data_IF_111396702340
#
_entry.id   IF_111396702340
#
_cell.length_a   1.000
_cell.length_b   1.000
_cell.length_c   1.000
_cell.angle_alpha   90.00
_cell.angle_beta   90.00
_cell.angle_gamma   90.00
#
_symmetry.space_group_name_H-M   'P 1'
#
loop_
_entity.id
_entity.type
_entity.pdbx_description
1 polymer ?
#
# COMPACT_ATOMS: atom_id res chain seq x y z
N UNK A 1 -6.66 -10.45 6.67
CA UNK A 1 -8.12 -9.93 6.52
C UNK A 1 -8.15 -8.95 7.00
N UNK A 2 -9.12 -7.42 6.25
CA UNK A 2 -9.08 -6.17 6.80
C UNK A 2 -10.55 -5.84 7.33
N UNK A 3 -10.83 -5.41 7.87
CA UNK A 3 -11.68 -5.09 8.65
C UNK A 3 -12.26 -3.56 8.87
N UNK A 4 -13.61 -3.40 8.03
CA UNK A 4 -14.04 -2.06 7.74
C UNK A 4 -15.33 -2.42 8.56
N UNK A 5 -15.93 -1.67 9.75
CA UNK A 5 -16.96 -1.70 10.31
C UNK A 5 -17.67 -3.39 10.93
N UNK A 6 -16.88 -4.39 10.72
CA UNK A 6 -17.18 -5.23 10.80
C UNK A 6 -17.34 -6.43 9.95
N UNK A 7 -17.08 -5.98 8.51
CA UNK A 7 -17.03 -6.57 7.33
C UNK A 7 -15.88 -7.11 6.50
N UNK A 8 -15.48 -8.71 6.87
CA UNK A 8 -14.21 -8.81 5.99
C UNK A 8 -14.44 -8.22 4.43
N UNK A 9 -13.53 -7.68 4.17
CA UNK A 9 -13.29 -7.17 2.92
C UNK A 9 -12.09 -7.36 2.11
N UNK A 10 -12.14 -7.74 0.95
CA UNK A 10 -10.69 -7.69 -0.03
C UNK A 10 -10.82 -6.52 -0.27
N UNK A 11 -9.54 -6.34 0.40
CA UNK A 11 -9.09 -4.67 -0.36
C UNK A 11 -7.89 -4.60 -1.31
N UNK A 12 -8.08 -4.35 -2.13
CA UNK A 12 -7.16 -4.21 -3.41
C UNK A 12 -6.59 -2.65 -3.05
N UNK A 13 -5.53 -2.66 -3.33
CA UNK A 13 -5.04 -0.88 -3.74
C UNK A 13 -3.98 -0.48 -4.35
N UNK A 14 -4.04 0.78 -4.89
CA UNK A 14 -2.51 1.25 -6.16
C UNK A 14 -1.65 1.75 -5.50
N UNK A 15 -0.40 1.46 -5.68
CA UNK A 15 1.25 2.17 -5.41
C UNK A 15 0.73 2.63 -6.55
N UNK A 16 1.47 4.17 -5.93
CA UNK A 16 2.30 4.90 -7.55
C UNK A 16 3.62 6.03 -6.68
N UNK A 17 4.64 5.32 -7.86
CA UNK A 17 5.76 6.19 -7.42
C UNK A 17 5.83 7.40 -7.52
N UNK A 18 6.35 8.24 -6.67
CA UNK A 18 7.21 9.85 -6.96
C UNK A 18 8.62 9.49 -6.42
N UNK A 19 8.86 10.49 -7.54
CA UNK A 19 10.36 11.21 -7.70
C UNK A 19 10.30 12.47 -6.25
N UNK A 20 11.32 11.84 -5.48
CA UNK A 20 11.53 13.06 -4.43
C UNK A 20 13.22 12.80 -4.14
N UNK A 21 13.65 14.36 -3.68
CA UNK A 21 15.05 14.23 -3.42
C UNK A 21 15.04 13.99 -1.78
N UNK A 22 15.69 12.81 -1.43
CA UNK A 22 16.23 12.39 0.02
C UNK A 22 17.59 12.20 0.06
N UNK A 23 18.01 13.43 0.98
CA UNK A 23 19.47 13.21 1.68
C UNK A 23 20.49 13.74 0.02
N UNK A 24 19.91 14.72 -0.52
CA UNK A 24 20.70 14.96 -1.79
C UNK A 24 20.87 13.68 -2.48
N UNK A 25 19.98 12.28 -2.82
CA UNK A 25 19.28 11.29 -3.97
C UNK A 25 18.37 11.87 -4.26
N UNK A 26 17.75 11.06 -5.66
CA UNK A 26 16.69 10.85 -6.44
C UNK A 26 16.20 9.66 -5.66
N UNK A 27 15.19 9.18 -4.94
CA UNK A 27 14.48 8.15 -4.76
C UNK A 27 13.52 8.34 -5.13
N UNK A 28 12.82 7.03 -6.16
CA UNK A 28 11.19 6.76 -5.96
C UNK A 28 10.55 6.20 -4.81
N UNK A 29 9.49 6.64 -4.11
CA UNK A 29 8.95 6.73 -2.96
C UNK A 29 6.95 5.81 -3.59
N UNK A 30 7.26 5.03 -2.90
CA UNK A 30 5.69 4.69 -3.55
C UNK A 30 4.69 4.79 -2.31
N UNK A 31 3.63 5.55 -3.17
CA UNK A 31 2.78 6.05 -2.19
C UNK A 31 1.26 5.14 -2.25
N UNK A 32 0.25 5.00 -1.36
CA UNK A 32 -0.93 4.20 -1.65
C UNK A 32 -1.71 5.54 -2.21
N UNK A 33 -1.89 5.10 -3.26
CA UNK A 33 -2.78 6.28 -4.46
C UNK A 33 -4.15 5.83 -4.30
N UNK A 34 -4.93 5.22 -4.42
CA UNK A 34 -6.34 4.10 -4.33
C UNK A 34 -6.06 2.88 -3.33
N UNK A 35 -7.58 2.89 -2.63
CA UNK A 35 -7.86 2.14 -2.43
C UNK A 35 -9.25 1.30 -2.81
N UNK A 36 -9.64 0.19 -2.98
CA UNK A 36 -11.21 -0.39 -4.14
C UNK A 36 -10.88 0.12 -5.20
N UNK A 37 -11.42 1.37 -5.53
CA UNK A 37 -11.64 1.33 -7.15
C UNK A 37 -10.43 1.92 -7.79
N UNK A 38 -9.48 1.37 -8.50
CA UNK A 38 -8.55 1.46 -9.33
C UNK A 38 -8.74 1.99 -10.45
N UNK A 39 -9.96 2.18 -11.30
CA UNK A 39 -10.10 2.00 -12.24
C UNK A 39 -9.68 3.68 -13.21
N UNK A 40 -9.11 5.05 -12.27
CA UNK A 40 -8.78 6.00 -12.80
C UNK A 40 -7.04 5.93 -12.71
N UNK A 41 -6.25 4.76 -11.75
CA UNK A 41 -5.04 5.15 -11.74
C UNK A 41 -4.12 4.55 -12.71
N UNK A 42 -3.33 4.98 -13.08
CA UNK A 42 -2.05 4.55 -14.02
C UNK A 42 -0.62 4.56 -13.69
N UNK A 43 0.05 3.48 -14.22
CA UNK A 43 1.61 3.31 -14.25
C UNK A 43 1.47 2.88 -12.19
N UNK A 44 0.47 1.83 -11.66
CA UNK A 44 0.25 1.93 -10.50
C UNK A 44 0.54 0.39 -10.11
N UNK A 45 1.26 0.05 -9.19
CA UNK A 45 1.53 -1.85 -8.62
C UNK A 45 0.05 -2.05 -8.20
N UNK A 46 -0.68 -2.67 -8.86
CA UNK A 46 -1.65 -3.44 -7.56
C UNK A 46 -1.26 -4.44 -6.61
N UNK A 47 -1.68 -4.33 -5.45
CA UNK A 47 -1.62 -5.22 -4.15
C UNK A 47 -2.90 -6.02 -3.88
N UNK A 48 -3.15 -7.34 -4.30
CA UNK A 48 -4.38 -7.79 -3.86
C UNK A 48 -3.61 -8.27 -2.19
N UNK A 49 -4.37 -8.34 -1.14
CA UNK A 49 -4.44 -8.57 0.05
C UNK A 49 -4.60 -10.11 0.05
N UNK A 50 -5.55 -10.27 -1.15
CA UNK A 50 -5.75 -12.23 -0.74
C UNK A 50 -6.13 -12.69 0.78
N UNK A 51 -6.83 -11.91 1.54
CA UNK A 51 -7.37 -12.06 2.78
C UNK A 51 -6.27 -11.89 3.72
N UNK A 52 -5.00 -11.20 3.60
CA UNK A 52 -4.00 -11.63 4.39
C UNK A 52 -3.78 -10.17 5.59
N UNK A 53 -3.52 -9.87 7.04
CA UNK A 53 -3.85 -8.78 7.21
C UNK A 53 -2.98 -7.82 7.34
N UNK A 54 -3.32 -6.51 6.17
CA UNK A 54 -2.39 -5.81 6.38
C UNK A 54 -2.31 -4.97 7.76
N UNK A 55 -1.20 -4.48 7.47
CA UNK A 55 -0.72 -3.91 8.40
C UNK A 55 0.69 -2.05 7.83
N UNK A 56 0.20 -1.48 8.12
CA UNK A 56 0.88 0.07 7.96
C UNK A 56 0.88 1.05 9.06
N UNK A 57 2.02 1.17 9.59
CA UNK A 57 2.10 1.98 10.94
C UNK A 57 1.14 1.75 11.81
N UNK A 58 0.77 0.56 12.24
CA UNK A 58 -0.05 0.10 13.22
C UNK A 58 -1.57 0.16 12.58
N UNK A 59 -2.30 0.59 11.60
CA UNK A 59 -2.97 0.63 10.83
C UNK A 59 -3.61 -0.40 10.23
N UNK A 60 -4.33 -1.43 10.12
CA UNK A 60 -4.99 -2.30 9.52
C UNK A 60 -5.64 -2.31 8.07
N UNK A 61 -5.85 -1.29 8.25
CA UNK A 61 -6.64 -0.61 6.09
C UNK A 61 -5.28 0.05 5.89
N UNK A 62 -5.04 0.07 4.47
CA UNK A 62 -4.52 0.87 3.46
C UNK A 62 -5.38 2.45 3.87
N UNK A 63 -4.22 3.43 3.46
CA UNK A 63 -4.48 4.83 3.50
C UNK A 63 -4.06 5.51 2.49
N UNK A 64 -4.91 6.20 1.83
CA UNK A 64 -4.19 7.25 0.52
C UNK A 64 -3.53 8.34 1.04
N UNK A 65 -2.32 8.38 0.36
CA UNK A 65 -1.78 9.48 0.82
C UNK A 65 -0.49 9.17 1.70
N UNK A 66 -0.05 7.33 2.23
CA UNK A 66 0.43 6.95 3.14
C UNK A 66 1.71 6.62 2.52
N UNK A 67 2.79 6.56 2.66
CA UNK A 67 3.86 5.65 2.33
C UNK A 67 3.77 4.38 2.21
N UNK A 68 3.70 3.53 1.08
CA UNK A 68 3.81 2.47 1.18
C UNK A 68 4.51 1.03 2.12
N UNK A 69 4.85 1.50 3.34
CA UNK A 69 5.79 0.94 4.14
C UNK A 69 4.60 -0.58 4.88
N UNK A 70 4.63 -1.48 4.54
CA UNK A 70 3.04 -2.10 4.63
C UNK A 70 3.96 -3.51 4.68
N UNK A 71 3.30 -4.34 5.72
CA UNK A 71 3.03 -6.01 5.91
C UNK A 71 1.77 -6.61 5.26
N UNK A 72 2.28 -7.93 5.12
CA UNK A 72 0.77 -8.54 4.28
C UNK A 72 1.12 -10.20 5.99
N UNK A 73 0.25 -9.86 6.83
CA UNK A 73 0.52 -11.04 7.83
C UNK A 73 1.16 -11.13 8.70
N UNK A 74 1.76 -9.61 8.70
CA UNK A 74 3.91 -9.25 9.32
C UNK A 74 4.83 -10.28 8.86
N UNK A 75 4.46 -11.17 7.66
CA UNK A 75 5.78 -11.97 6.68
C UNK A 75 6.31 -11.41 5.96
N UNK A 76 4.89 -10.74 4.91
CA UNK A 76 5.67 -9.94 3.87
C UNK A 76 5.20 -8.63 3.99
N UNK A 77 6.74 -8.46 4.00
CA UNK A 77 7.48 -7.03 4.08
C UNK A 77 7.41 -6.02 2.94
N UNK A 78 7.14 -4.90 2.82
CA UNK A 78 7.25 -3.84 1.61
C UNK A 78 7.33 -2.81 1.92
N UNK A 79 8.64 -2.41 1.83
CA UNK A 79 9.19 -1.02 1.26
C UNK A 79 8.99 -0.46 0.87
N UNK A 80 8.31 1.11 0.66
CA UNK A 80 8.23 2.23 0.16
C UNK A 80 7.16 1.54 -1.59
N UNK A 81 6.73 0.55 -1.20
CA UNK A 81 5.95 -0.22 -2.64
C UNK A 81 6.50 -1.73 -3.02
N UNK A 82 8.10 -1.65 -2.38
CA UNK A 82 8.76 -2.79 -2.66
C UNK A 82 8.74 -4.14 -2.18
N UNK A 83 8.47 -5.10 -2.49
CA UNK A 83 8.42 -5.98 -1.63
C UNK A 83 9.97 -6.77 -1.28
N UNK A 84 10.21 -6.87 0.04
CA UNK A 84 11.57 -7.23 0.53
C UNK A 84 11.89 -8.40 0.68
#
# INVERSE_FOLDING_TARGET
IVYDDGVEKMISFAVQYRETLVNGCIQFIGMIAAVGNLHDYFGHDVVDCKKSIFTNNGASLPQIGVCADFSLNKVKIFAKGIKL
#
